data_IF_169007403472
#
_entry.id   IF_169007403472
#
_cell.length_a   1.000
_cell.length_b   1.000
_cell.length_c   1.000
_cell.angle_alpha   90.00
_cell.angle_beta   90.00
_cell.angle_gamma   90.00
#
_symmetry.space_group_name_H-M   'P 1'
#
loop_
_entity.id
_entity.type
_entity.pdbx_description
1 polymer ?
#
# COMPACT_ATOMS: atom_id res chain seq x y z
N UNK A 1 63.72 -45.13 -39.38
CA UNK A 1 63.22 -44.75 -38.71
C UNK A 1 61.61 -43.68 -38.77
N UNK A 2 61.04 -44.96 -38.41
CA UNK A 2 59.36 -44.89 -38.98
C UNK A 2 58.82 -43.60 -37.67
N UNK A 3 58.30 -42.85 -38.10
CA UNK A 3 57.19 -41.33 -37.50
C UNK A 3 56.07 -41.94 -37.40
N UNK A 4 55.23 -42.67 -36.20
CA UNK A 4 54.09 -43.15 -36.01
C UNK A 4 52.96 -41.69 -35.81
N UNK A 5 52.00 -41.97 -36.69
CA UNK A 5 51.25 -40.66 -36.92
C UNK A 5 50.24 -41.44 -36.14
N UNK A 6 49.51 -40.60 -34.53
CA UNK A 6 48.23 -40.85 -33.86
C UNK A 6 47.25 -39.77 -34.73
N UNK A 7 46.41 -40.77 -34.59
CA UNK A 7 45.10 -39.82 -35.06
C UNK A 7 44.33 -39.17 -34.08
N UNK A 8 43.61 -37.74 -34.25
CA UNK A 8 43.16 -36.96 -33.43
C UNK A 8 41.70 -37.66 -33.01
N UNK A 9 41.52 -37.68 -31.84
CA UNK A 9 40.28 -37.90 -30.76
C UNK A 9 39.36 -37.19 -31.21
N UNK A 10 38.10 -37.32 -31.46
CA UNK A 10 37.41 -36.83 -31.96
C UNK A 10 36.59 -36.26 -29.71
N UNK A 11 36.56 -35.82 -29.23
CA UNK A 11 35.83 -36.16 -27.86
C UNK A 11 34.54 -34.75 -28.69
N UNK A 12 33.01 -36.03 -28.89
CA UNK A 12 31.51 -35.95 -28.75
C UNK A 12 31.25 -34.85 -27.46
N UNK A 13 30.94 -34.16 -27.43
CA UNK A 13 30.49 -33.28 -25.88
C UNK A 13 29.09 -33.74 -25.97
N UNK A 14 28.24 -34.34 -25.27
CA UNK A 14 27.09 -34.46 -25.39
C UNK A 14 25.97 -33.24 -24.52
N UNK A 15 25.96 -32.33 -24.69
CA UNK A 15 24.76 -31.65 -24.32
C UNK A 15 23.77 -32.03 -23.93
N UNK A 16 23.82 -32.33 -22.77
CA UNK A 16 22.24 -32.93 -22.00
C UNK A 16 21.39 -31.48 -21.96
N UNK A 17 20.12 -31.41 -22.92
CA UNK A 17 19.51 -30.65 -22.77
C UNK A 17 18.47 -30.87 -21.70
N UNK A 18 18.36 -30.38 -19.85
CA UNK A 18 17.24 -30.96 -19.38
C UNK A 18 16.16 -29.77 -19.55
N UNK A 19 15.21 -30.47 -20.00
CA UNK A 19 14.09 -28.95 -20.16
C UNK A 19 13.78 -28.20 -19.18
N UNK A 20 14.03 -27.36 -18.97
CA UNK A 20 13.34 -26.56 -17.79
C UNK A 20 12.14 -26.29 -17.70
N UNK A 21 11.95 -27.05 -16.76
CA UNK A 21 10.18 -27.77 -16.82
C UNK A 21 9.51 -26.08 -16.28
N UNK A 22 8.78 -25.11 -17.08
CA UNK A 22 8.06 -23.88 -16.87
C UNK A 22 6.86 -24.71 -15.84
N UNK A 23 7.57 -23.77 -14.32
CA UNK A 23 7.05 -23.59 -13.03
C UNK A 23 5.89 -22.98 -13.70
N UNK A 24 4.80 -23.58 -13.34
CA UNK A 24 3.28 -22.73 -13.59
C UNK A 24 3.37 -21.86 -12.46
N UNK A 25 3.21 -20.68 -12.69
CA UNK A 25 2.81 -19.62 -11.52
C UNK A 25 1.91 -20.06 -10.45
N UNK A 26 2.14 -20.46 -9.18
CA UNK A 26 0.81 -20.31 -8.80
C UNK A 26 -0.13 -19.15 -8.65
N UNK A 27 -1.25 -19.16 -9.32
CA UNK A 27 -1.89 -17.93 -9.66
C UNK A 27 -2.59 -17.14 -7.98
N UNK A 28 -2.12 -16.34 -7.99
CA UNK A 28 -2.36 -15.66 -6.58
C UNK A 28 -3.25 -15.41 -6.06
N UNK A 29 -3.92 -15.75 -4.74
CA UNK A 29 -5.25 -16.01 -4.52
C UNK A 29 -5.89 -14.19 -4.05
N UNK A 30 -6.81 -13.60 -4.88
CA UNK A 30 -7.23 -12.58 -4.47
C UNK A 30 -8.12 -12.29 -2.97
N UNK A 31 -7.43 -10.80 -2.94
CA UNK A 31 -7.24 -10.55 -1.40
C UNK A 31 -8.75 -9.81 -1.10
N UNK A 32 -9.70 -9.58 -1.76
CA UNK A 32 -11.06 -9.66 -1.98
C UNK A 32 -12.02 -10.78 -2.93
N UNK A 33 -13.00 -11.02 -2.23
CA UNK A 33 -13.71 -11.96 -2.96
C UNK A 33 -14.44 -11.31 -3.98
N UNK A 34 -14.80 -11.95 -5.08
CA UNK A 34 -15.60 -11.35 -5.95
C UNK A 34 -16.91 -11.03 -5.34
N UNK A 35 -17.75 -10.10 -6.20
CA UNK A 35 -19.30 -9.63 -5.69
C UNK A 35 -20.34 -10.67 -5.98
N UNK A 36 -21.15 -11.36 -5.09
CA UNK A 36 -22.11 -12.24 -5.12
C UNK A 36 -23.12 -11.57 -6.45
N UNK A 37 -23.66 -12.32 -7.63
CA UNK A 37 -24.35 -11.83 -8.66
C UNK A 37 -24.56 -10.36 -9.06
N UNK A 38 -22.90 -9.72 -8.76
CA UNK A 38 -22.56 -8.36 -8.90
C UNK A 38 -23.02 -7.42 -8.38
N UNK A 39 -23.83 -7.80 -7.03
CA UNK A 39 -24.44 -6.79 -6.16
C UNK A 39 -23.10 -5.97 -5.51
N UNK A 40 -23.39 -4.76 -6.10
CA UNK A 40 -22.18 -3.40 -5.12
C UNK A 40 -22.43 -3.50 -3.22
N UNK A 41 -21.58 -4.17 -2.40
CA UNK A 41 -21.84 -3.55 -1.22
C UNK A 41 -22.43 -2.44 -0.52
N UNK A 42 -23.29 -2.63 0.13
CA UNK A 42 -24.33 -1.67 0.60
C UNK A 42 -24.24 -1.61 1.99
N UNK A 43 -23.47 -1.76 2.29
CA UNK A 43 -22.65 -2.03 3.96
C UNK A 43 -21.55 -1.64 4.55
N UNK A 44 -20.68 -1.42 5.58
CA UNK A 44 -19.15 -1.46 5.89
C UNK A 44 -19.04 -3.07 6.26
N UNK A 45 -19.72 -4.05 6.78
CA UNK A 45 -19.77 -5.55 6.75
C UNK A 45 -19.66 -6.29 5.60
N UNK A 46 -20.30 -5.13 4.63
CA UNK A 46 -20.31 -6.52 3.20
C UNK A 46 -19.05 -5.59 2.38
N UNK A 47 -19.07 -4.42 2.68
CA UNK A 47 -17.69 -3.87 1.90
C UNK A 47 -16.02 -4.67 2.56
N UNK A 48 -16.19 -5.05 3.74
CA UNK A 48 -14.97 -5.69 4.39
C UNK A 48 -15.17 -7.22 4.89
N UNK A 49 -16.65 -7.92 3.71
CA UNK A 49 -16.76 -9.16 4.15
C UNK A 49 -15.74 -10.14 3.31
N UNK A 50 -14.49 -10.91 3.60
CA UNK A 50 -14.00 -11.97 3.68
C UNK A 50 -12.02 -10.86 3.42
N UNK A 51 -12.22 -9.82 3.69
CA UNK A 51 -10.62 -9.39 4.07
C UNK A 51 -10.58 -9.18 5.46
N UNK A 52 -9.18 -10.16 5.71
CA UNK A 52 -8.59 -9.91 7.17
C UNK A 52 -7.16 -9.23 6.40
N UNK A 53 -7.09 -7.80 7.30
CA UNK A 53 -5.67 -7.45 7.16
C UNK A 53 -4.49 -8.09 7.89
N UNK A 54 -4.68 -9.06 8.03
CA UNK A 54 -3.43 -10.01 9.06
C UNK A 54 -3.27 -11.20 8.28
N UNK A 55 -4.01 -11.61 7.24
CA UNK A 55 -3.87 -13.21 7.05
C UNK A 55 -2.72 -13.46 6.04
N UNK A 56 -3.04 -11.78 5.29
CA UNK A 56 -1.95 -12.34 3.94
C UNK A 56 -0.71 -11.58 4.46
N UNK A 57 0.73 -12.05 3.78
CA UNK A 57 2.32 -12.16 3.86
C UNK A 57 2.22 -9.86 3.55
N UNK A 58 3.25 -9.40 3.98
CA UNK A 58 3.05 -8.13 3.93
C UNK A 58 4.12 -7.65 2.74
N UNK A 59 5.35 -8.78 2.25
CA UNK A 59 6.04 -8.58 0.89
C UNK A 59 6.57 -7.39 1.30
N UNK A 60 7.51 -7.42 2.67
CA UNK A 60 8.16 -5.92 3.15
C UNK A 60 9.51 -6.13 1.89
N UNK A 61 9.54 -4.90 1.35
CA UNK A 61 10.59 -4.37 0.79
C UNK A 61 11.28 -3.23 1.44
N UNK A 62 12.39 -3.09 1.93
CA UNK A 62 13.02 -2.67 2.54
C UNK A 62 13.80 -1.92 1.60
N UNK A 63 14.36 -0.71 0.72
CA UNK A 63 14.64 0.12 0.36
C UNK A 63 15.73 1.54 0.22
N UNK A 64 15.37 1.74 1.73
CA UNK A 64 16.80 2.43 2.07
C UNK A 64 16.80 2.06 3.70
N UNK A 65 17.45 1.93 4.34
CA UNK A 65 17.32 2.42 6.29
C UNK A 65 18.75 3.51 6.89
N UNK A 66 18.33 3.98 7.17
CA UNK A 66 19.56 5.48 7.91
C UNK A 66 18.99 5.64 9.50
N UNK A 67 20.04 6.05 10.41
CA UNK A 67 19.47 6.82 11.35
C UNK A 67 20.19 8.29 11.30
N UNK A 68 19.26 9.08 12.17
CA UNK A 68 19.04 10.08 12.36
C UNK A 68 18.78 10.69 13.80
N UNK A 69 19.14 11.65 14.59
CA UNK A 69 19.03 11.91 15.59
C UNK A 69 18.50 10.86 16.84
N UNK A 70 18.89 9.94 16.95
CA UNK A 70 19.01 8.31 17.52
C UNK A 70 17.53 7.62 16.75
N UNK A 71 16.90 7.95 16.21
CA UNK A 71 16.00 7.46 15.35
C UNK A 71 16.31 6.50 13.91
N UNK A 72 16.10 5.35 14.39
CA UNK A 72 16.00 4.45 12.98
C UNK A 72 15.05 4.51 11.67
N UNK A 73 15.52 4.92 10.61
CA UNK A 73 14.47 5.59 9.93
C UNK A 73 14.35 4.43 8.34
N UNK A 74 13.42 3.80 7.87
CA UNK A 74 13.43 3.14 6.50
C UNK A 74 12.60 4.31 5.88
N UNK A 75 12.65 3.88 4.22
CA UNK A 75 11.97 3.71 3.08
C UNK A 75 11.63 2.77 2.83
N UNK A 76 10.51 1.79 2.58
CA UNK A 76 9.92 0.83 2.59
C UNK A 76 8.53 0.56 1.50
N UNK A 77 8.12 -0.67 0.91
CA UNK A 77 6.58 -0.70 0.66
C UNK A 77 6.65 -2.13 1.23
N UNK A 78 5.35 -2.09 1.26
CA UNK A 78 4.58 -3.50 1.95
C UNK A 78 2.94 -3.88 1.11
N UNK A 79 2.48 -4.89 0.80
CA UNK A 79 2.03 -5.95 0.24
C UNK A 79 0.24 -5.17 1.11
N UNK A 80 -0.49 -4.17 -0.07
CA UNK A 80 -1.78 -3.94 0.63
C UNK A 80 -3.30 -5.55 0.62
N UNK A 81 -2.49 -5.89 -0.73
CA UNK A 81 -3.32 -7.11 -1.73
C UNK A 81 -2.96 -7.71 -2.47
N UNK A 82 -3.71 -8.78 -3.49
CA UNK A 82 -3.65 -8.88 -4.64
C UNK A 82 -4.77 -9.00 -5.07
N UNK A 83 -4.85 -7.97 -6.22
CA UNK A 83 -6.38 -7.55 -7.18
C UNK A 83 -5.63 -8.20 -8.76
N UNK A 84 -6.99 -8.89 -9.19
CA UNK A 84 -6.93 -9.14 -10.28
C UNK A 84 -5.60 -10.13 -10.88
N UNK A 85 -4.97 -10.74 -10.02
CA UNK A 85 -3.89 -11.48 -9.69
C UNK A 85 -2.75 -10.95 -9.79
N UNK A 86 -2.29 -9.59 -9.43
CA UNK A 86 -1.57 -8.81 -9.51
C UNK A 86 -1.37 -8.42 -7.62
N UNK A 87 -0.17 -8.42 -7.31
CA UNK A 87 0.02 -7.75 -5.59
C UNK A 87 0.17 -6.53 -6.15
N UNK A 88 -0.55 -5.47 -5.01
CA UNK A 88 -0.62 -4.34 -5.09
C UNK A 88 0.61 -3.82 -4.04
N UNK A 89 1.46 -2.57 -3.97
CA UNK A 89 2.14 -2.20 -2.66
C UNK A 89 1.93 -0.64 -3.02
N UNK A 90 2.20 -0.52 -1.25
CA UNK A 90 2.43 0.35 -1.01
C UNK A 90 3.23 1.11 -0.13
N UNK A 91 4.40 2.46 -0.85
CA UNK A 91 5.14 2.91 0.06
C UNK A 91 5.30 3.81 0.99
N UNK A 92 6.08 4.16 1.78
CA UNK A 92 6.03 4.43 3.32
C UNK A 92 7.38 4.68 3.73
N UNK A 93 7.57 5.74 4.97
CA UNK A 93 8.40 5.74 5.55
C UNK A 93 7.83 5.24 7.16
N UNK A 94 8.86 4.38 7.54
CA UNK A 94 8.52 3.99 9.28
C UNK A 94 9.83 4.56 9.82
N UNK A 95 9.62 5.16 11.35
CA UNK A 95 10.67 5.22 12.04
C UNK A 95 10.09 4.77 13.98
N UNK A 96 10.98 4.70 13.73
CA UNK A 96 11.18 4.41 15.61
C UNK A 96 12.78 4.41 16.17
N UNK A 97 12.72 5.31 17.90
CA UNK A 97 13.94 5.24 18.87
C UNK A 97 14.82 4.18 18.57
N UNK A 98 16.27 4.12 18.77
CA UNK A 98 16.84 2.98 18.34
C UNK A 98 17.00 2.93 19.63
N UNK A 99 16.93 1.14 19.70
CA UNK A 99 17.16 0.36 21.00
C UNK A 99 15.80 -0.09 21.64
N UNK A 100 14.74 0.98 21.87
CA UNK A 100 13.14 1.00 22.27
C UNK A 100 12.61 -0.28 21.67
N UNK A 101 11.64 -0.66 22.80
CA UNK A 101 10.91 -1.93 23.06
C UNK A 101 9.23 -1.29 23.46
N UNK A 102 8.72 -2.43 23.17
CA UNK A 102 7.02 -2.16 23.44
C UNK A 102 6.57 -0.78 23.32
N UNK A 103 6.63 -0.07 21.96
CA UNK A 103 6.13 0.93 21.63
C UNK A 103 4.96 1.21 21.34
N UNK A 104 4.08 2.11 21.30
CA UNK A 104 2.65 2.37 20.66
C UNK A 104 3.04 2.58 19.49
N UNK A 105 2.18 1.96 18.14
CA UNK A 105 2.07 2.31 16.96
C UNK A 105 1.52 3.38 16.26
N UNK A 106 1.96 4.05 15.42
CA UNK A 106 1.05 5.22 15.03
C UNK A 106 0.99 4.87 13.14
N UNK A 107 0.03 5.00 12.91
CA UNK A 107 -0.26 5.31 11.19
C UNK A 107 -0.15 6.37 11.24
N UNK A 108 0.48 7.52 10.39
CA UNK A 108 0.36 8.67 10.01
C UNK A 108 -0.13 8.94 8.68
N UNK A 109 -1.37 9.53 8.22
CA UNK A 109 -2.24 9.64 7.13
C UNK A 109 -1.77 11.03 6.37
N UNK A 110 -0.70 11.62 5.44
CA UNK A 110 -1.31 12.98 5.15
C UNK A 110 -2.19 13.56 4.42
N UNK A 111 -2.36 14.69 3.99
CA UNK A 111 -3.29 15.38 3.59
C UNK A 111 -3.01 15.42 2.01
N UNK A 112 -4.52 15.84 1.26
CA UNK A 112 -4.18 16.18 -0.47
C UNK A 112 -2.98 16.61 -0.43
N UNK A 113 -2.46 16.41 -1.51
CA UNK A 113 -1.23 17.51 -2.28
C UNK A 113 0.18 17.07 -1.25
N UNK A 114 -0.13 16.52 -0.02
CA UNK A 114 1.25 16.26 0.63
C UNK A 114 1.98 14.97 0.38
N UNK A 115 2.59 14.34 1.49
CA UNK A 115 3.65 13.69 0.86
C UNK A 115 3.55 12.40 2.63
N UNK A 116 4.06 10.93 2.19
CA UNK A 116 4.64 10.68 3.28
C UNK A 116 5.50 10.63 3.51
N UNK A 117 5.82 11.87 5.00
CA UNK A 117 6.98 12.72 4.57
C UNK A 117 7.68 11.76 5.92
N UNK A 118 9.70 11.71 5.54
CA UNK A 118 10.05 10.81 6.61
C UNK A 118 10.63 11.59 8.12
N UNK A 119 9.68 13.23 8.22
CA UNK A 119 9.90 13.93 9.33
C UNK A 119 8.77 13.96 10.21
N UNK A 120 7.77 13.17 9.69
CA UNK A 120 5.98 12.67 10.75
C UNK A 120 7.09 11.43 11.57
N UNK A 121 7.79 10.67 11.39
CA UNK A 121 7.86 9.41 11.79
C UNK A 121 8.92 9.63 12.95
N UNK A 122 9.85 10.53 11.95
CA UNK A 122 11.25 10.68 13.22
C UNK A 122 10.79 11.74 14.38
N UNK A 123 9.69 12.93 14.01
CA UNK A 123 8.77 13.31 15.46
C UNK A 123 7.95 12.55 16.05
N UNK A 124 7.49 12.15 15.58
CA UNK A 124 6.75 10.59 16.28
C UNK A 124 7.84 9.72 17.84
N UNK A 125 8.66 9.52 16.91
CA UNK A 125 9.87 8.91 17.45
C UNK A 125 10.78 9.18 18.80
N UNK A 126 11.11 10.57 18.82
CA UNK A 126 11.41 11.65 19.83
C UNK A 126 10.13 11.60 20.52
N UNK A 127 9.14 11.45 20.26
CA UNK A 127 7.60 11.41 21.47
C UNK A 127 7.75 9.81 22.10
N UNK A 128 8.42 8.94 21.63
CA UNK A 128 8.28 7.56 22.14
C UNK A 128 7.30 6.38 21.76
N UNK A 129 7.11 6.78 20.04
CA UNK A 129 6.12 6.27 19.20
C UNK A 129 7.18 5.69 18.35
N UNK A 130 6.64 4.53 17.67
CA UNK A 130 7.12 3.89 16.23
C UNK A 130 5.89 4.62 15.51
N UNK A 131 6.54 4.92 14.33
CA UNK A 131 5.17 5.30 13.30
C UNK A 131 5.49 5.33 12.03
N UNK A 132 4.40 4.67 10.97
CA UNK A 132 4.59 4.44 9.44
C UNK A 132 4.07 5.95 8.74
N UNK A 133 4.69 6.54 7.82
CA UNK A 133 4.12 7.43 7.21
C UNK A 133 3.40 6.88 5.89
N UNK A 134 2.28 6.78 5.38
CA UNK A 134 1.80 5.81 4.49
C UNK A 134 2.08 6.97 3.28
N UNK A 135 2.09 6.48 2.23
CA UNK A 135 2.15 7.18 0.63
C UNK A 135 0.58 6.54 0.02
N UNK A 136 -0.34 6.87 0.47
CA UNK A 136 -1.36 6.71 0.07
C UNK A 136 -2.13 7.64 -1.31
N UNK A 137 -1.39 8.31 -1.91
CA UNK A 137 -1.50 9.18 -2.99
C UNK A 137 0.11 9.26 -3.95
N UNK A 138 0.38 8.09 -3.59
CA UNK A 138 1.88 7.92 -4.53
C UNK A 138 3.13 8.93 -4.21
N UNK A 139 3.03 9.51 -3.47
CA UNK A 139 3.93 10.73 -2.92
C UNK A 139 4.84 10.84 -1.69
N UNK A 140 6.18 10.60 -1.32
CA UNK A 140 7.20 10.38 -0.58
C UNK A 140 7.98 11.08 -1.13
N UNK A 141 8.65 11.89 0.72
CA UNK A 141 9.81 12.17 0.84
C UNK A 141 10.25 11.99 1.83
N UNK A 142 11.74 11.66 1.38
CA UNK A 142 12.60 11.11 2.41
C UNK A 142 14.32 11.39 1.63
N UNK A 143 15.60 11.33 2.16
CA UNK A 143 16.21 12.06 2.34
C UNK A 143 16.65 10.95 0.70
N UNK A 144 17.45 11.81 -0.31
CA UNK A 144 17.18 10.63 -1.53
C UNK A 144 16.31 9.93 -2.25
N UNK A 145 15.42 9.62 -2.07
CA UNK A 145 13.94 9.17 -1.95
C UNK A 145 12.74 10.67 -2.03
N UNK A 146 12.25 10.73 -3.37
CA UNK A 146 11.32 11.66 -3.55
C UNK A 146 10.22 11.67 -4.81
N UNK A 147 9.19 11.17 -4.52
CA UNK A 147 8.60 11.04 -5.91
C UNK A 147 7.66 12.46 -5.67
N UNK A 148 7.53 12.94 -7.14
CA UNK A 148 6.63 14.28 -6.96
C UNK A 148 5.49 13.82 -7.89
N UNK A 149 4.14 14.66 -7.77
CA UNK A 149 3.39 14.53 -8.45
C UNK A 149 2.89 13.62 -9.68
N UNK A 150 3.98 14.29 -10.58
CA UNK A 150 4.17 14.32 -12.20
C UNK A 150 4.91 12.54 -12.26
N UNK A 151 5.52 11.96 -11.04
CA UNK A 151 6.01 10.80 -11.10
C UNK A 151 4.91 9.82 -10.68
N UNK A 152 4.48 10.18 -10.09
CA UNK A 152 3.20 8.99 -9.75
C UNK A 152 2.75 8.40 -11.04
N UNK A 153 2.60 9.09 -12.34
CA UNK A 153 1.65 8.41 -13.48
C UNK A 153 2.76 7.57 -13.68
N UNK A 154 3.72 7.19 -12.89
CA UNK A 154 4.76 5.71 -13.45
C UNK A 154 3.30 4.74 -13.25
N UNK A 155 2.89 4.49 -12.47
CA UNK A 155 1.65 3.29 -12.21
C UNK A 155 0.66 3.27 -13.58
N UNK A 156 0.04 4.62 -13.10
CA UNK A 156 -0.71 4.95 -14.53
C UNK A 156 -0.37 4.37 -16.27
N UNK A 157 0.53 5.07 -16.21
CA UNK A 157 1.31 5.29 -17.61
C UNK A 157 1.96 3.60 -18.01
N UNK A 158 2.24 2.56 -17.22
CA UNK A 158 2.47 1.30 -16.76
C UNK A 158 3.96 1.32 -16.87
N UNK A 159 4.45 2.31 -17.12
CA UNK A 159 6.08 2.40 -16.84
C UNK A 159 6.89 1.61 -15.70
N UNK A 160 6.50 0.15 -15.77
CA UNK A 160 7.14 -0.32 -14.45
C UNK A 160 8.57 -0.61 -14.23
N UNK A 161 9.07 -0.56 -15.36
CA UNK A 161 10.62 -0.65 -15.27
C UNK A 161 11.40 0.98 -15.01
N UNK A 162 10.10 1.58 -14.33
CA UNK A 162 11.40 3.10 -14.38
C UNK A 162 11.87 3.06 -12.77
N UNK A 163 13.07 3.29 -12.36
CA UNK A 163 13.41 3.09 -11.04
C UNK A 163 12.74 3.62 -9.89
N UNK A 164 12.22 4.84 -10.42
CA UNK A 164 11.07 5.59 -9.33
C UNK A 164 9.95 4.71 -8.72
N UNK A 165 9.47 3.55 -10.07
CA UNK A 165 8.41 2.52 -9.88
C UNK A 165 7.83 2.15 -8.22
N UNK A 166 9.26 1.94 -7.65
CA UNK A 166 9.50 1.28 -6.56
C UNK A 166 8.93 2.25 -5.07
N UNK A 167 8.99 3.64 -5.70
CA UNK A 167 8.63 4.71 -4.54
C UNK A 167 6.93 5.39 -4.69
N UNK A 168 6.65 4.76 -6.03
CA UNK A 168 4.98 5.05 -6.07
C UNK A 168 4.24 3.90 -5.14
N UNK A 169 3.41 4.27 -5.23
CA UNK A 169 1.72 3.23 -4.68
C UNK A 169 1.30 2.82 -5.68
N UNK A 170 0.43 1.53 -6.01
CA UNK A 170 0.28 0.85 -6.84
C UNK A 170 -1.38 1.18 -6.63
N UNK A 171 -2.24 0.97 -7.80
CA UNK A 171 -3.77 0.29 -7.82
C UNK A 171 -4.51 1.64 -6.91
N UNK A 172 -4.70 2.29 -7.78
CA UNK A 172 -5.84 3.56 -8.01
C UNK A 172 -6.09 4.44 -6.37
N UNK A 173 -4.60 4.54 -5.43
CA UNK A 173 -4.99 5.16 -4.19
C UNK A 173 -3.97 6.61 -4.43
N UNK A 174 -4.74 7.40 -5.75
CA UNK A 174 -4.32 8.36 -5.95
C UNK A 174 -5.15 9.65 -5.59
N UNK A 175 -4.47 11.06 -5.02
CA UNK A 175 -5.49 12.23 -4.63
C UNK A 175 -5.64 12.90 -6.07
N UNK A 176 -6.83 12.51 -6.44
CA UNK A 176 -7.13 13.06 -8.14
C UNK A 176 -6.96 14.58 -7.92
N UNK A 177 -7.33 15.12 -6.70
CA UNK A 177 -7.41 16.83 -6.66
C UNK A 177 -6.08 17.38 -6.85
N UNK A 178 -5.05 16.67 -6.33
CA UNK A 178 -3.93 17.03 -6.50
C UNK A 178 -2.62 16.68 -6.87
N UNK A 179 -3.12 15.48 -7.48
CA UNK A 179 -1.95 14.66 -8.51
C UNK A 179 -2.24 14.78 -10.13
N UNK A 180 -1.98 15.06 -11.07
CA UNK A 180 -2.72 14.50 -12.41
C UNK A 180 -2.99 12.91 -12.54
N UNK A 181 -4.48 12.75 -12.79
CA UNK A 181 -4.80 11.64 -12.92
C UNK A 181 -5.17 10.83 -14.05
N UNK A 182 -5.37 9.58 -14.83
CA UNK A 182 -5.76 9.17 -15.96
C UNK A 182 -7.08 9.54 -16.23
N UNK A 183 -8.01 9.59 -15.03
CA UNK A 183 -9.69 9.83 -15.37
C UNK A 183 -9.46 11.57 -14.89
N UNK A 184 -8.80 12.38 -14.86
CA UNK A 184 -9.05 13.75 -14.23
C UNK A 184 -9.19 14.39 -12.73
N UNK A 185 -9.87 15.35 -12.54
CA UNK A 185 -9.88 15.30 -11.24
C UNK A 185 -11.09 15.00 -11.00
N UNK A 186 -11.98 14.57 -11.63
CA UNK A 186 -13.29 13.84 -10.54
C UNK A 186 -13.21 12.49 -10.33
N UNK A 187 -11.92 11.56 -10.93
CA UNK A 187 -11.70 10.48 -10.61
C UNK A 187 -11.49 10.18 -9.28
N UNK A 188 -11.46 10.81 -8.30
CA UNK A 188 -11.60 10.70 -7.18
C UNK A 188 -13.65 11.12 -6.73
N UNK A 189 -14.06 10.63 -7.21
CA UNK A 189 -14.71 9.86 -5.75
C UNK A 189 -14.84 8.37 -6.04
N UNK A 190 -14.72 8.20 -7.24
CA UNK A 190 -15.12 6.97 -7.75
C UNK A 190 -15.04 6.61 -9.09
N UNK A 191 -13.71 5.69 -9.39
CA UNK A 191 -13.19 5.13 -10.34
C UNK A 191 -14.26 4.75 -11.29
N UNK A 192 -14.35 4.97 -12.55
CA UNK A 192 -15.56 4.19 -13.91
C UNK A 192 -14.78 2.87 -13.95
N UNK A 193 -15.27 2.30 -14.04
CA UNK A 193 -15.71 0.24 -14.51
C UNK A 193 -13.99 0.70 -15.18
N UNK A 194 -13.31 0.12 -15.31
CA UNK A 194 -12.05 -0.24 -16.31
C UNK A 194 -10.83 -1.72 -15.51
N UNK A 195 -9.93 -1.30 -16.36
CA UNK A 195 -9.29 -2.87 -15.90
C UNK A 195 -8.87 -2.87 -14.62
N UNK A 196 -8.09 -1.55 -13.91
CA UNK A 196 -7.43 -1.37 -12.79
C UNK A 196 -8.78 -1.08 -11.97
N UNK A 197 -10.13 -1.52 -11.85
CA UNK A 197 -11.27 -1.17 -10.94
C UNK A 197 -11.19 -2.71 -10.49
N UNK A 198 -11.47 -2.65 -9.25
CA UNK A 198 -11.81 -3.73 -7.85
C UNK A 198 -13.03 -4.76 -8.79
N UNK A 199 -14.38 -4.12 -8.81
CA UNK A 199 -15.37 -4.58 -9.47
C UNK A 199 -15.96 -4.45 -10.72
N UNK A 200 -16.23 -5.29 -11.16
CA UNK A 200 -17.17 -4.92 -12.83
C UNK A 200 -17.75 -4.10 -13.04
N UNK A 201 -18.55 -3.66 -11.60
CA UNK A 201 -20.25 -2.80 -12.01
C UNK A 201 -19.70 -1.44 -11.43
N UNK A 202 -20.11 -0.30 -11.12
CA UNK A 202 -20.21 0.37 -9.92
C UNK A 202 -20.49 0.34 -8.85
N UNK A 203 -18.90 0.25 -7.66
CA UNK A 203 -18.99 -0.14 -6.36
C UNK A 203 -18.02 1.30 -5.50
N UNK A 204 -18.61 1.10 -4.32
CA UNK A 204 -17.53 1.56 -3.46
C UNK A 204 -16.61 1.07 -3.42
N UNK A 205 -16.20 -0.04 -3.07
CA UNK A 205 -14.44 -0.94 -3.45
C UNK A 205 -14.00 -0.02 -4.77
N UNK A 206 -14.32 0.00 -5.71
CA UNK A 206 -13.76 0.94 -7.02
C UNK A 206 -13.36 2.43 -6.39
N UNK A 207 -13.48 2.72 -5.29
CA UNK A 207 -13.09 4.03 -4.94
C UNK A 207 -11.91 4.45 -4.44
N UNK A 208 -11.26 4.55 -4.48
CA UNK A 208 -9.48 5.09 -4.29
C UNK A 208 -9.75 5.01 -2.90
N UNK A 209 -10.34 5.78 -1.71
CA UNK A 209 -10.71 5.93 -0.52
C UNK A 209 -10.59 4.47 0.17
N UNK A 210 -11.55 3.72 -0.26
CA UNK A 210 -11.35 1.87 -0.04
C UNK A 210 -10.15 1.49 0.27
N UNK A 211 -9.33 1.57 -0.94
CA UNK A 211 -7.91 1.31 -1.14
C UNK A 211 -7.04 1.69 -0.18
N UNK A 212 -7.03 3.37 -0.22
CA UNK A 212 -5.79 3.85 0.66
C UNK A 212 -6.60 3.66 2.31
N UNK A 213 -7.45 2.97 2.84
CA UNK A 213 -8.21 2.63 3.63
C UNK A 213 -7.72 1.23 4.16
N UNK A 214 -7.75 0.34 3.04
CA UNK A 214 -7.29 -0.96 3.37
C UNK A 214 -5.96 -1.16 3.22
N UNK A 215 -4.53 -0.18 2.40
CA UNK A 215 -3.34 0.38 2.75
C UNK A 215 -2.94 0.56 4.29
N UNK A 216 -3.76 1.62 4.88
CA UNK A 216 -3.57 2.06 6.30
C UNK A 216 -3.83 0.78 7.68
N UNK A 217 -4.78 0.13 7.16
CA UNK A 217 -5.21 -1.28 7.91
C UNK A 217 -3.95 -2.25 7.68
N UNK A 218 -3.85 -2.62 6.31
CA UNK A 218 -2.37 -2.75 6.52
C UNK A 218 -1.31 -2.28 7.11
N UNK A 219 -1.02 -1.45 6.96
CA UNK A 219 0.08 -0.62 7.72
C UNK A 219 0.23 -1.24 8.85
N UNK A 220 -1.52 -0.67 9.82
CA UNK A 220 -1.62 -1.25 11.15
C UNK A 220 -0.94 -2.71 11.49
N UNK A 221 -1.04 -3.52 10.03
CA UNK A 221 -0.55 -5.25 10.46
C UNK A 221 1.06 -4.92 10.48
N UNK A 222 1.90 -4.01 9.40
CA UNK A 222 2.79 -3.96 9.63
C UNK A 222 3.31 -3.57 11.14
N UNK A 223 2.91 -2.74 11.65
CA UNK A 223 3.88 -2.05 13.09
C UNK A 223 3.28 -2.88 13.89
N UNK A 224 1.67 -3.50 13.92
CA UNK A 224 2.21 -5.01 14.56
C UNK A 224 3.00 -6.15 14.98
N UNK A 225 3.35 -6.46 13.50
CA UNK A 225 4.40 -7.17 13.75
C UNK A 225 6.28 -6.71 13.74
N UNK A 226 6.22 -5.51 13.91
CA UNK A 226 7.50 -5.21 14.11
C UNK A 226 7.62 -5.70 15.58
N UNK A 227 9.43 -5.93 16.07
CA UNK A 227 10.12 -6.24 17.40
C UNK A 227 9.89 -5.64 18.67
N UNK A 228 9.84 -3.86 17.85
CA UNK A 228 10.03 -2.65 18.98
C UNK A 228 8.44 -2.46 19.33
N UNK A 229 6.94 -2.54 19.06
CA UNK A 229 6.20 -2.46 18.62
C UNK A 229 5.38 -3.01 19.65
N UNK A 230 4.37 -2.38 20.46
CA UNK A 230 3.20 -3.15 21.37
C UNK A 230 1.95 -3.04 20.62
N UNK A 231 1.62 -4.31 19.72
CA UNK A 231 0.72 -4.29 18.74
C UNK A 231 -0.94 -4.32 19.50
N UNK A 232 -0.91 -4.10 20.57
CA UNK A 232 -2.03 -4.09 21.62
C UNK A 232 -2.03 -2.55 21.54
N UNK A 233 -1.24 -1.49 21.45
CA UNK A 233 -1.30 -0.13 21.35
C UNK A 233 -0.91 0.98 20.07
N UNK A 234 -1.98 0.15 18.99
CA UNK A 234 -1.85 0.78 18.00
C UNK A 234 -3.12 2.24 17.60
N UNK A 235 -2.65 3.21 16.73
CA UNK A 235 -3.40 4.56 16.71
C UNK A 235 -3.51 4.94 15.31
N UNK A 236 -4.03 6.13 14.57
CA UNK A 236 -3.68 6.50 13.34
C UNK A 236 -4.65 7.57 13.40
N UNK A 237 -3.45 8.63 12.55
CA UNK A 237 -3.72 10.29 12.91
C UNK A 237 -4.02 10.41 11.38
N UNK A 238 -3.96 11.79 10.78
CA UNK A 238 -4.10 12.44 9.97
C UNK A 238 -4.61 13.87 9.90
N UNK A 239 -4.23 15.11 8.90
CA UNK A 239 -4.91 16.08 8.43
C UNK A 239 -5.51 16.17 7.32
N UNK A 240 -6.87 16.64 6.93
CA UNK A 240 -7.36 16.92 5.95
C UNK A 240 -7.96 15.90 5.18
N UNK A 241 -7.93 15.11 4.01
CA UNK A 241 -7.70 14.29 3.53
C UNK A 241 -7.35 13.10 3.89
N UNK A 242 -6.38 12.97 4.77
CA UNK A 242 -6.02 12.24 5.75
C UNK A 242 -6.37 11.73 7.42
N UNK A 243 -7.20 12.82 7.63
CA UNK A 243 -7.73 13.09 8.68
C UNK A 243 -9.42 12.23 7.90
N UNK A 244 -10.18 12.13 6.96
CA UNK A 244 -11.10 11.41 6.33
C UNK A 244 -10.36 9.83 6.42
N UNK A 245 -9.89 9.84 5.75
CA UNK A 245 -9.05 8.47 5.61
C UNK A 245 -8.69 7.79 7.60
N UNK A 246 -8.04 8.48 8.54
CA UNK A 246 -8.32 8.35 9.84
C UNK A 246 -9.53 7.79 10.34
N UNK A 247 -10.60 8.79 10.32
CA UNK A 247 -12.14 8.30 10.31
C UNK A 247 -12.02 6.58 9.62
N UNK A 248 -12.43 6.62 8.44
CA UNK A 248 -12.16 5.55 7.96
C UNK A 248 -11.44 4.10 8.24
N UNK A 249 -10.36 4.17 8.51
CA UNK A 249 -9.18 3.66 9.19
C UNK A 249 -9.52 3.11 10.45
N UNK A 250 -9.81 3.57 11.44
CA UNK A 250 -10.29 3.65 12.70
C UNK A 250 -11.73 3.10 12.58
N UNK A 251 -12.90 3.33 11.87
CA UNK A 251 -14.11 2.95 11.94
C UNK A 251 -14.47 1.28 11.33
N UNK A 252 -13.10 1.03 10.38
CA UNK A 252 -13.20 -0.44 10.28
C UNK A 252 -12.29 -1.37 10.92
N UNK A 253 -11.37 -0.77 11.45
CA UNK A 253 -10.37 -1.58 12.11
C UNK A 253 -10.54 -1.44 13.30
N UNK A 254 -10.69 -2.71 14.03
CA UNK A 254 -10.68 -2.95 16.00
C UNK A 254 -9.75 -2.75 16.39
N UNK A 255 -8.40 -2.74 15.82
CA UNK A 255 -7.33 -2.56 16.12
C UNK A 255 -6.67 -1.42 17.11
N UNK A 256 -7.38 -0.19 16.40
CA UNK A 256 -7.17 0.90 16.37
C UNK A 256 -7.71 1.45 17.89
N UNK A 257 -6.95 2.02 18.62
CA UNK A 257 -7.24 2.43 20.25
C UNK A 257 -7.30 3.69 20.37
N UNK A 258 -6.68 4.45 19.56
CA UNK A 258 -6.46 5.80 19.25
C UNK A 258 -6.70 6.59 18.10
N UNK A 259 -7.41 6.96 17.80
CA UNK A 259 -7.55 7.99 16.42
C UNK A 259 -7.63 9.59 16.03
N UNK A 260 -6.91 10.58 15.86
CA UNK A 260 -6.87 11.70 16.24
C UNK A 260 -7.13 12.54 14.15
N UNK A 261 -8.12 12.23 13.69
CA UNK A 261 -8.69 12.98 12.55
C UNK A 261 -8.52 14.66 13.01
N UNK A 262 -7.45 15.50 12.25
CA UNK A 262 -7.61 16.66 11.91
C UNK A 262 -8.21 17.35 10.67
N UNK A 263 -9.38 18.10 10.94
CA UNK A 263 -9.80 19.08 9.77
C UNK A 263 -10.55 18.04 8.33
N UNK A 264 -10.45 16.47 8.84
CA UNK A 264 -10.87 15.26 7.82
C UNK A 264 -12.69 15.38 8.04
N UNK A 265 -13.31 16.32 8.12
CA UNK A 265 -15.10 15.64 8.37
C UNK A 265 -15.34 14.75 7.19
N UNK A 266 -15.98 13.64 7.97
CA UNK A 266 -16.91 12.90 6.91
C UNK A 266 -18.06 13.44 7.14
N UNK A 267 -18.65 14.08 6.25
CA UNK A 267 -20.04 14.74 5.99
C UNK A 267 -20.91 14.01 4.52
N UNK A 268 -21.89 13.81 4.33
CA UNK A 268 -23.10 13.84 3.47
C UNK A 268 -23.27 14.85 2.32
N UNK A 269 -22.36 15.68 3.23
CA UNK A 269 -23.32 16.99 2.27
C UNK A 269 -22.63 17.13 1.64
N UNK A 270 -21.71 16.44 0.97
CA UNK A 270 -20.49 16.92 -0.15
C UNK A 270 -20.00 16.07 -1.10
N UNK A 271 -21.35 14.82 -0.94
CA UNK A 271 -21.16 13.85 -1.91
C UNK A 271 -22.53 12.95 -2.22
N UNK A 272 -22.91 13.81 -3.61
CA UNK A 272 -23.24 12.43 -4.16
C UNK A 272 -22.81 10.99 -4.60
N UNK A 273 -21.81 11.15 -4.28
CA UNK A 273 -21.06 9.78 -5.34
C UNK A 273 -20.02 8.81 -4.41
N UNK A 274 -19.54 10.23 -3.26
CA UNK A 274 -18.12 9.44 -3.39
C UNK A 274 -18.40 8.83 -1.87
N UNK A 275 -19.49 8.99 -1.16
CA UNK A 275 -19.20 8.82 0.21
C UNK A 275 -19.58 7.76 0.94
N UNK A 276 -20.10 6.44 -0.27
CA UNK A 276 -20.56 5.44 -0.07
C UNK A 276 -19.53 4.37 1.09
N UNK A 277 -17.96 4.83 1.67
CA UNK A 277 -17.30 4.34 2.40
C UNK A 277 -17.31 5.17 3.69
N UNK A 278 -18.12 6.01 3.90
CA UNK A 278 -17.96 6.90 5.02
C UNK A 278 -19.68 6.52 5.67
N UNK A 279 -20.69 6.98 4.63
CA UNK A 279 -21.68 6.45 4.95
C UNK A 279 -23.03 5.77 5.45
N UNK A 280 -22.19 4.24 4.71
CA UNK A 280 -22.10 2.60 4.51
C UNK A 280 -22.04 2.75 6.38
N UNK A 281 -22.42 2.97 7.48
CA UNK A 281 -22.56 2.57 8.72
C UNK A 281 -23.18 1.32 9.14
N UNK A 282 -23.12 0.19 9.41
CA UNK A 282 -24.21 -0.68 10.19
C UNK A 282 -24.97 0.15 11.29
N UNK A 283 -26.46 -0.01 11.19
CA UNK A 283 -27.35 0.32 11.82
C UNK A 283 -26.91 0.15 13.08
N UNK A 284 -26.96 0.85 14.75
CA UNK A 284 -26.83 0.45 15.70
C UNK A 284 -27.25 -0.92 16.26
#
# INVERSE_FOLDING_TARGET
>A
MHILKIPPAIIALSICFVPISARSEAKLKESLPALEDNSAPRNQTEMWKGFDPQAEPLDIEILKEWEEDGVVLKVLRYRIGVFKGKKAMMAAVYGYPKGAKKLPGLVQIHGGGQYADYRAPLANAHRGYASISISWAGRIFAPGYTVRPNEVKLFWDGKTDDPNYKLTTDWGTLDGYHAPSKYGKDAFPSIPVAEWSLDPVESPRNNSWFLATLGARRGLTFLARQPEVDGTRLGVYGHSMGGKLTVLTAGSDKRVKAAAPSCGGISDRYSKSSLHLATVSDPP
#
